data_IF_061657764553
#
_entry.id   IF_061657764553
#
_cell.length_a   1.000
_cell.length_b   1.000
_cell.length_c   1.000
_cell.angle_alpha   90.00
_cell.angle_beta   90.00
_cell.angle_gamma   90.00
#
_symmetry.space_group_name_H-M   'P 1'
#
loop_
_entity.id
_entity.type
_entity.pdbx_description
1 polymer ?
#
# COMPACT_ATOMS: atom_id res chain seq x y z
N UNK A 1 -3.71 -11.04 -9.12
CA UNK A 1 -2.37 -11.16 -8.50
C UNK A 1 -2.51 -10.24 -7.33
N UNK A 2 -2.04 -11.03 -5.88
CA UNK A 2 -1.99 -10.51 -4.84
C UNK A 2 -0.81 -10.10 -4.30
N UNK A 3 -0.78 -8.92 -3.49
CA UNK A 3 0.87 -8.76 -3.12
C UNK A 3 0.54 -8.21 -1.71
N UNK A 4 1.65 -8.75 -0.80
CA UNK A 4 1.67 -8.36 0.33
C UNK A 4 3.62 -8.08 0.39
N UNK A 5 3.35 -6.57 1.37
CA UNK A 5 4.52 -6.31 1.63
C UNK A 5 4.86 -6.01 3.13
N UNK A 6 5.72 -6.73 4.18
CA UNK A 6 5.86 -6.37 5.24
C UNK A 6 6.93 -5.43 5.76
N UNK A 7 6.80 -4.52 5.98
CA UNK A 7 8.00 -3.31 7.04
C UNK A 7 7.99 -3.29 8.02
N UNK A 8 9.23 -3.44 8.70
CA UNK A 8 9.92 -3.15 9.63
C UNK A 8 10.11 -1.43 9.81
N UNK A 9 9.61 -0.59 10.88
CA UNK A 9 9.97 0.23 11.10
C UNK A 9 10.72 0.63 12.12
N UNK A 10 11.83 1.64 11.59
CA UNK A 10 13.48 2.24 12.26
C UNK A 10 13.38 3.66 12.29
N UNK A 11 13.62 4.43 13.40
CA UNK A 11 13.92 5.67 13.85
C UNK A 11 15.20 5.90 12.50
N UNK A 12 14.48 7.11 11.61
CA UNK A 12 15.97 7.65 10.71
C UNK A 12 15.74 7.04 9.65
N UNK A 13 15.30 6.23 9.17
CA UNK A 13 14.74 5.38 7.64
C UNK A 13 13.78 6.47 7.33
N UNK A 14 13.89 7.25 6.54
CA UNK A 14 13.25 8.13 5.43
C UNK A 14 12.82 7.19 4.47
N UNK A 15 11.10 7.42 4.20
CA UNK A 15 10.33 6.00 3.91
C UNK A 15 10.82 6.64 2.34
N UNK A 16 12.33 6.63 1.82
CA UNK A 16 12.66 6.62 0.20
C UNK A 16 11.73 5.46 -0.42
N UNK A 17 11.25 5.43 -1.21
CA UNK A 17 10.84 4.76 -2.36
C UNK A 17 10.28 3.23 -2.08
N UNK A 18 8.79 3.00 -1.69
CA UNK A 18 8.19 1.57 -1.60
C UNK A 18 8.84 1.04 -2.52
N UNK A 19 8.96 0.96 -4.39
CA UNK A 19 8.91 0.87 -5.24
C UNK A 19 10.32 0.28 -5.34
N UNK A 20 11.29 1.25 -4.97
CA UNK A 20 12.52 1.47 -6.00
C UNK A 20 13.98 1.51 -4.89
N UNK A 21 13.57 1.78 -3.87
CA UNK A 21 14.96 2.20 -3.26
C UNK A 21 15.58 0.71 -2.43
N UNK A 22 17.17 0.42 -2.50
CA UNK A 22 17.20 -0.64 -1.98
C UNK A 22 17.03 -0.57 -0.25
N UNK A 23 15.96 -1.15 0.25
CA UNK A 23 15.58 -1.33 1.80
C UNK A 23 16.06 -2.72 1.41
N UNK A 24 17.57 -2.71 2.48
CA UNK A 24 17.84 -4.37 3.36
C UNK A 24 16.57 -5.38 2.99
N UNK A 25 16.62 -6.42 2.69
CA UNK A 25 16.04 -7.47 2.46
C UNK A 25 15.56 -7.85 3.87
N UNK A 26 16.22 -7.11 4.62
CA UNK A 26 15.75 -7.40 6.66
C UNK A 26 14.21 -6.74 6.78
N UNK A 27 14.02 -5.90 5.92
CA UNK A 27 13.51 -4.38 6.51
C UNK A 27 12.32 -4.62 5.84
N UNK A 28 12.02 -5.28 4.35
CA UNK A 28 11.28 -5.09 3.80
C UNK A 28 11.11 -6.88 3.15
N UNK A 29 9.70 -7.07 3.03
CA UNK A 29 9.40 -8.75 2.82
C UNK A 29 8.44 -8.89 1.52
N UNK A 30 8.70 -8.84 0.52
CA UNK A 30 7.58 -9.15 -0.73
C UNK A 30 7.43 -10.52 -1.00
N UNK A 31 5.79 -10.26 -1.06
CA UNK A 31 5.24 -11.98 -0.61
C UNK A 31 4.26 -11.98 -2.29
N UNK A 32 4.45 -12.77 -3.27
CA UNK A 32 3.21 -12.60 -4.27
C UNK A 32 2.40 -13.53 -3.83
N UNK A 33 1.38 -13.97 -4.43
CA UNK A 33 0.51 -14.90 -3.86
C UNK A 33 0.80 -15.79 -2.81
N UNK A 34 1.36 -15.29 -1.64
CA UNK A 34 1.43 -16.49 -0.88
C UNK A 34 0.37 -17.25 -0.11
N UNK A 35 0.51 -18.55 -0.10
CA UNK A 35 -0.23 -19.50 0.72
C UNK A 35 -0.35 -18.79 1.70
N UNK A 36 -1.79 -19.72 2.34
CA UNK A 36 -1.74 -19.36 4.15
C UNK A 36 -0.82 -19.40 5.09
N UNK A 37 -0.12 -20.80 5.36
CA UNK A 37 1.11 -21.08 5.50
C UNK A 37 2.43 -20.31 5.31
N UNK A 38 2.47 -19.91 4.51
CA UNK A 38 3.77 -18.63 4.00
C UNK A 38 3.48 -17.75 4.83
N UNK A 39 2.29 -17.29 4.76
CA UNK A 39 1.76 -16.14 5.40
C UNK A 39 1.90 -16.12 6.23
N UNK A 40 1.78 -17.28 7.33
CA UNK A 40 1.72 -16.95 9.07
C UNK A 40 3.29 -17.16 9.19
N UNK A 41 4.08 -17.88 8.63
CA UNK A 41 5.87 -18.10 8.87
C UNK A 41 6.03 -16.63 8.93
N UNK A 42 5.69 -16.02 7.95
CA UNK A 42 6.48 -14.72 6.98
C UNK A 42 6.00 -13.90 8.54
N UNK A 43 4.79 -13.58 9.04
CA UNK A 43 4.06 -12.57 10.12
C UNK A 43 4.72 -13.04 11.47
N UNK A 44 4.72 -14.34 11.94
CA UNK A 44 5.69 -14.65 13.10
C UNK A 44 6.96 -14.03 12.97
N UNK A 45 7.52 -14.92 12.07
CA UNK A 45 9.20 -14.59 11.81
C UNK A 45 9.08 -12.77 11.87
N UNK A 46 8.43 -12.03 11.26
CA UNK A 46 8.68 -10.64 11.41
C UNK A 46 8.37 -10.10 12.76
N UNK A 47 7.32 -10.53 13.38
CA UNK A 47 7.35 -10.35 15.04
C UNK A 47 7.77 -10.72 16.24
N UNK A 48 8.87 -11.87 15.53
CA UNK A 48 9.59 -12.20 16.60
C UNK A 48 11.09 -11.43 16.08
N UNK A 49 11.08 -11.14 15.33
CA UNK A 49 12.42 -10.09 15.14
C UNK A 49 12.18 -8.72 15.26
N UNK A 50 11.19 -8.10 15.69
CA UNK A 50 11.12 -6.92 16.41
C UNK A 50 10.24 -6.53 17.42
N UNK A 51 10.07 -5.65 18.55
CA UNK A 51 9.21 -5.33 19.35
C UNK A 51 8.71 -4.13 18.62
N UNK A 52 9.48 -3.56 17.15
CA UNK A 52 8.71 -2.58 16.75
C UNK A 52 7.48 -2.05 15.84
N UNK A 53 7.26 -1.47 15.65
CA UNK A 53 5.55 -1.48 14.42
C UNK A 53 5.80 -2.59 13.55
N UNK A 54 5.20 -2.92 12.93
CA UNK A 54 5.43 -3.59 11.58
C UNK A 54 3.75 -3.06 11.19
N UNK A 55 4.59 -2.84 9.93
CA UNK A 55 3.08 -2.47 8.42
C UNK A 55 2.90 -3.97 7.64
N UNK A 56 2.03 -4.24 8.10
CA UNK A 56 1.31 -5.26 7.09
C UNK A 56 0.85 -4.69 6.00
N UNK A 57 0.76 -4.22 4.52
CA UNK A 57 0.49 -3.71 3.73
C UNK A 57 -0.02 -4.94 2.38
N UNK A 58 -1.26 -4.70 2.00
CA UNK A 58 -2.43 -5.90 1.59
C UNK A 58 -2.67 -5.07 -0.04
N UNK A 59 -2.26 -5.65 -1.26
CA UNK A 59 -2.68 -4.89 -2.54
C UNK A 59 -3.59 -6.28 -3.34
N UNK A 60 -4.94 -6.01 -3.29
CA UNK A 60 -5.23 -6.66 -4.60
C UNK A 60 -5.76 -6.04 -5.99
N UNK A 61 -5.18 -6.72 -7.13
CA UNK A 61 -5.77 -6.40 -8.44
C UNK A 61 -6.91 -7.16 -8.89
N UNK A 62 -8.08 -6.70 -8.91
CA UNK A 62 -9.17 -7.22 -9.47
C UNK A 62 -8.87 -6.87 -11.08
N UNK A 63 -8.26 -7.27 -11.81
CA UNK A 63 -8.68 -6.99 -13.59
C UNK A 63 -9.11 -7.50 -14.31
N UNK A 64 -10.15 -6.29 -14.31
CA UNK A 64 -11.45 -6.37 -14.47
C UNK A 64 -11.72 -7.34 -15.81
N UNK A 65 -11.77 -8.19 -16.17
CA UNK A 65 -11.91 -8.94 -17.32
C UNK A 65 -11.83 -10.78 -17.08
N UNK A 66 -12.20 -10.80 -15.54
CA UNK A 66 -11.97 -12.69 -15.29
C UNK A 66 -11.75 -13.23 -13.94
N UNK A 67 -12.75 -12.07 -13.20
CA UNK A 67 -13.16 -12.77 -12.12
C UNK A 67 -14.31 -12.95 -12.12
N UNK A 68 -14.56 -14.09 -12.33
CA UNK A 68 -16.44 -14.89 -12.38
C UNK A 68 -17.08 -14.40 -11.43
N UNK A 69 -18.44 -13.50 -11.21
CA UNK A 69 -19.30 -13.49 -10.16
C UNK A 69 -19.22 -14.40 -9.14
N UNK A 70 -18.64 -15.51 -8.88
CA UNK A 70 -18.50 -16.32 -8.02
C UNK A 70 -17.92 -16.38 -6.83
N UNK A 71 -17.07 -15.01 -6.26
CA UNK A 71 -16.83 -14.40 -4.83
C UNK A 71 -18.47 -14.26 -4.17
N UNK A 72 -18.60 -14.75 -3.83
CA UNK A 72 -19.73 -14.87 -2.88
C UNK A 72 -19.86 -13.82 -2.23
N UNK A 73 -20.78 -12.47 -2.27
CA UNK A 73 -20.46 -10.95 -1.96
C UNK A 73 -20.29 -11.35 -0.64
N UNK A 74 -20.47 -11.97 0.22
CA UNK A 74 -21.10 -12.11 1.73
C UNK A 74 -19.47 -12.83 2.64
N UNK A 75 -18.74 -12.79 1.68
CA UNK A 75 -17.20 -13.33 2.29
C UNK A 75 -15.92 -11.92 2.12
N UNK A 76 -16.42 -11.07 1.30
CA UNK A 76 -15.58 -9.58 1.19
C UNK A 76 -15.61 -9.15 3.10
N UNK A 77 -14.51 -8.94 3.04
CA UNK A 77 -14.00 -7.72 4.29
C UNK A 77 -13.70 -8.90 5.69
N UNK A 78 -14.65 -10.20 6.07
CA UNK A 78 -13.71 -10.71 6.94
C UNK A 78 -12.74 -11.64 6.98
N UNK A 79 -12.26 -11.90 5.64
CA UNK A 79 -11.17 -12.50 5.16
C UNK A 79 -10.50 -12.34 3.83
N UNK A 80 -9.48 -12.55 4.05
CA UNK A 80 -8.06 -11.99 3.11
C UNK A 80 -8.49 -13.23 1.97
N UNK A 81 -8.59 -13.11 0.80
CA UNK A 81 -8.45 -13.77 -0.28
C UNK A 81 -6.95 -14.61 -0.80
N UNK A 82 -6.87 -15.62 -0.50
CA UNK A 82 -5.31 -16.29 -1.01
C UNK A 82 -5.20 -16.66 -1.72
N UNK A 83 -4.73 -16.69 -3.27
CA UNK A 83 -4.77 -17.58 -4.12
C UNK A 83 -3.82 -18.45 -4.20
N UNK A 84 -3.59 -19.69 -5.20
CA UNK A 84 -1.99 -20.59 -5.26
C UNK A 84 -1.68 -20.05 -6.50
N UNK A 85 -0.68 -20.22 -6.38
CA UNK A 85 -0.03 -20.22 -7.83
C UNK A 85 -0.09 -19.66 -9.41
N UNK A 86 -0.99 -20.92 -9.42
CA UNK A 86 -1.73 -21.03 -10.68
C UNK A 86 -3.60 -20.53 -10.57
N UNK A 87 -4.04 -19.24 -9.42
CA UNK A 87 -4.89 -18.67 -9.84
C UNK A 87 -5.88 -19.19 -9.36
N UNK A 88 -6.43 -20.87 -9.60
CA UNK A 88 -7.47 -21.77 -9.47
C UNK A 88 -7.97 -21.79 -7.90
N UNK A 89 -6.68 -22.25 -7.03
CA UNK A 89 -7.64 -22.23 -5.91
C UNK A 89 -7.40 -20.68 -4.91
N UNK A 90 -8.77 -20.98 -4.12
CA UNK A 90 -8.74 -19.44 -3.01
C UNK A 90 -8.60 -20.33 -1.98
N UNK A 91 -7.88 -19.73 -0.69
CA UNK A 91 -7.81 -20.13 0.44
C UNK A 91 -8.23 -19.02 1.49
N UNK A 92 -8.94 -18.49 1.85
CA UNK A 92 -9.23 -17.67 2.61
C UNK A 92 -8.68 -17.38 4.20
N UNK A 93 -8.27 -16.43 4.25
CA UNK A 93 -7.63 -16.51 5.70
C UNK A 93 -8.39 -15.10 6.59
N UNK A 94 -9.32 -15.64 7.88
CA UNK A 94 -10.16 -14.48 8.49
C UNK A 94 -8.85 -13.55 9.12
N UNK A 95 -9.71 -11.77 9.24
CA UNK A 95 -8.67 -10.98 9.98
C UNK A 95 -8.10 -11.14 11.32
N UNK A 96 -9.01 -12.05 11.79
CA UNK A 96 -8.80 -12.23 13.94
C UNK A 96 -6.77 -13.30 13.35
N UNK A 97 -6.97 -14.10 12.51
CA UNK A 97 -5.94 -15.00 12.54
C UNK A 97 -4.43 -14.16 12.56
N UNK A 98 -4.62 -12.98 11.32
CA UNK A 98 -3.99 -11.90 10.90
C UNK A 98 -3.57 -11.22 12.21
N UNK A 99 -4.52 -10.74 12.81
CA UNK A 99 -4.38 -9.87 13.80
C UNK A 99 -3.05 -10.84 14.98
N UNK A 100 -4.11 -11.97 15.15
CA UNK A 100 -3.22 -13.16 16.11
C UNK A 100 -1.71 -13.13 15.68
N UNK A 101 -0.89 -13.20 14.39
CA UNK A 101 -0.05 -13.87 13.70
C UNK A 101 1.12 -12.25 14.18
N UNK A 102 0.41 -11.48 13.81
CA UNK A 102 1.25 -9.74 13.71
C UNK A 102 1.19 -8.81 15.44
N UNK A 103 0.27 -9.28 16.13
CA UNK A 103 0.24 -8.52 17.33
C UNK A 103 0.50 -7.30 16.85
N UNK A 104 0.71 -6.58 18.21
CA UNK A 104 0.64 -4.91 18.27
C UNK A 104 2.14 -4.74 18.63
N UNK A 105 2.80 -3.50 18.47
CA UNK A 105 2.29 -2.79 17.82
C UNK A 105 2.22 -3.16 16.08
N UNK A 106 1.12 -2.36 14.98
CA UNK A 106 1.01 -2.83 13.97
C UNK A 106 -0.18 -2.20 13.02
N UNK A 107 0.51 -1.81 12.06
CA UNK A 107 0.01 -0.55 10.73
C UNK A 107 -0.39 -2.21 9.69
N UNK A 108 -1.85 -2.07 9.42
CA UNK A 108 -2.67 -2.39 8.14
C UNK A 108 -2.75 -1.22 7.09
N UNK A 109 -2.17 -1.45 6.19
CA UNK A 109 -2.89 -1.22 4.68
C UNK A 109 -3.47 -1.71 3.89
N UNK A 110 -4.80 -1.70 3.67
CA UNK A 110 -5.45 -2.18 2.69
C UNK A 110 -6.02 -1.58 1.34
N UNK A 111 -5.58 -1.70 0.50
CA UNK A 111 -5.65 -1.17 -1.06
C UNK A 111 -6.04 -1.99 -1.70
N UNK A 112 -7.39 -2.25 -1.41
CA UNK A 112 -7.86 -2.59 -2.68
C UNK A 112 -9.59 -2.79 -2.67
N UNK A 113 -10.24 -3.13 -3.57
CA UNK A 113 -11.76 -2.85 -3.55
C UNK A 113 -12.60 -3.05 -1.91
N UNK A 114 -13.51 -2.68 -1.53
CA UNK A 114 -14.52 -3.20 -0.62
C UNK A 114 -13.67 -2.83 0.85
N UNK A 115 -11.94 -2.25 0.59
CA UNK A 115 -11.06 -2.37 2.24
C UNK A 115 -11.91 -1.75 3.38
N UNK A 116 -12.88 -1.05 3.52
CA UNK A 116 -13.49 -0.66 4.68
C UNK A 116 -14.09 -2.10 5.30
N UNK A 117 -14.49 -2.88 4.85
CA UNK A 117 -15.51 -3.95 5.16
C UNK A 117 -14.31 -5.25 6.23
N UNK A 118 -12.60 -5.15 6.12
CA UNK A 118 -11.56 -5.30 7.00
C UNK A 118 -11.65 -4.38 8.18
N UNK A 119 -12.02 -2.69 7.90
CA UNK A 119 -12.07 -1.90 8.80
C UNK A 119 -13.03 -2.83 10.40
N UNK A 120 -14.35 -2.76 9.38
CA UNK A 120 -15.60 -3.70 10.01
C UNK A 120 -14.98 -4.93 11.14
N UNK A 121 -14.17 -5.76 9.98
CA UNK A 121 -13.92 -6.96 11.12
C UNK A 121 -13.26 -6.40 12.09
N UNK A 122 -11.98 -5.24 12.27
CA UNK A 122 -11.04 -5.18 12.99
C UNK A 122 -11.86 -4.35 14.02
N UNK A 123 -12.81 -3.87 13.79
CA UNK A 123 -14.13 -3.53 15.34
C UNK A 123 -14.58 -4.54 15.73
N UNK A 124 -15.11 -5.25 15.28
CA UNK A 124 -16.08 -6.47 15.80
C UNK A 124 -14.57 -7.15 16.31
N UNK A 125 -13.47 -7.67 16.20
CA UNK A 125 -12.34 -8.12 16.86
C UNK A 125 -12.07 -7.23 18.14
N UNK A 126 -12.67 -6.00 18.74
CA UNK A 126 -12.50 -4.84 19.92
C UNK A 126 -11.52 -5.08 19.48
N UNK A 127 -10.38 -4.72 18.46
CA UNK A 127 -9.03 -4.33 18.33
C UNK A 127 -9.11 -2.26 18.35
N UNK A 128 -10.27 -2.05 17.97
CA UNK A 128 -10.19 -0.76 17.25
C UNK A 128 -11.26 -0.27 18.19
N UNK A 129 -10.93 0.98 19.50
CA UNK A 129 -11.66 1.46 20.54
C UNK A 129 -12.53 0.59 21.36
N UNK A 130 -11.54 -0.43 21.96
CA UNK A 130 -11.85 -1.36 23.30
C UNK A 130 -12.89 -0.36 24.36
N UNK A 131 -13.85 -1.03 24.34
CA UNK A 131 -14.93 -0.51 25.12
C UNK A 131 -14.73 -0.28 26.74
N UNK A 132 -14.67 0.75 27.03
CA UNK A 132 -14.63 1.82 28.39
C UNK A 132 -15.05 1.23 29.36
N UNK A 133 -16.05 0.35 28.99
CA UNK A 133 -17.64 0.55 30.17
C UNK A 133 -16.99 -0.52 31.18
N UNK A 134 -16.13 -0.83 32.06
CA UNK A 134 -16.29 -1.73 33.17
C UNK A 134 -15.84 -1.45 34.46
N UNK A 135 -15.94 -1.19 35.47
CA UNK A 135 -15.30 -0.08 36.84
C UNK A 135 -14.19 -1.27 37.47
N UNK A 136 -13.88 -1.79 36.32
CA UNK A 136 -12.17 -2.97 36.89
C UNK A 136 -11.72 -3.14 36.44
N UNK A 137 -10.29 -2.78 36.45
CA UNK A 137 -9.16 -3.13 35.88
C UNK A 137 -8.03 -1.54 35.65
N UNK A 138 -7.23 -1.24 35.99
CA UNK A 138 -5.99 -0.55 35.66
C UNK A 138 -5.82 -0.26 34.67
N UNK A 139 -6.20 1.34 34.01
CA UNK A 139 -5.77 2.07 33.15
C UNK A 139 -4.53 1.74 32.58
N UNK A 140 -4.60 0.07 31.56
CA UNK A 140 -2.87 0.16 30.71
C UNK A 140 -2.67 0.40 29.83
N UNK A 141 -2.39 2.02 29.79
CA UNK A 141 -1.82 3.31 28.75
C UNK A 141 -1.01 2.44 27.89
N UNK A 142 -1.77 1.57 26.96
CA UNK A 142 -1.30 1.18 26.01
C UNK A 142 -2.38 1.27 24.87
N UNK A 143 -3.24 2.84 24.83
CA UNK A 143 -3.83 3.25 24.08
C UNK A 143 -3.63 2.89 22.24
N UNK A 144 -4.31 1.81 21.81
CA UNK A 144 -4.46 1.74 20.66
C UNK A 144 -3.37 1.88 19.93
N UNK A 145 -2.51 0.76 19.88
CA UNK A 145 -1.29 0.44 19.06
C UNK A 145 -1.42 0.14 18.23
N UNK A 146 -2.51 -0.33 17.61
CA UNK A 146 -2.92 -0.85 16.05
C UNK A 146 -3.84 0.49 15.08
N UNK A 147 -2.94 0.76 14.03
CA UNK A 147 -3.57 1.62 12.64
C UNK A 147 -4.10 0.88 11.72
N UNK A 148 -5.38 1.34 11.01
CA UNK A 148 -5.73 0.58 9.72
C UNK A 148 -5.46 1.66 8.51
N UNK A 149 -4.95 1.58 7.75
CA UNK A 149 -5.56 2.66 6.29
C UNK A 149 -6.02 1.88 5.38
N UNK A 150 -7.45 2.50 4.84
CA UNK A 150 -7.93 1.36 4.07
C UNK A 150 -8.40 2.17 2.70
N UNK A 151 -8.65 1.92 1.41
CA UNK A 151 -8.49 2.57 0.30
C UNK A 151 -9.74 3.19 -0.12
N UNK A 152 -10.64 2.69 0.41
CA UNK A 152 -12.61 2.71 0.11
C UNK A 152 -13.04 2.07 1.38
N UNK A 153 -14.16 2.82 1.07
CA UNK A 153 -15.37 2.11 1.89
C UNK A 153 -15.82 0.52 1.37
N UNK A 154 -16.25 -0.18 2.22
CA UNK A 154 -17.18 -1.43 2.39
C UNK A 154 -18.10 -1.71 1.45
N UNK A 155 -18.47 -1.02 0.78
CA UNK A 155 -19.46 -1.14 -0.58
C UNK A 155 -18.95 -0.45 -1.37
N UNK A 156 -17.76 -0.12 -1.33
CA UNK A 156 -17.00 0.87 -2.84
C UNK A 156 -16.08 0.16 -3.40
N UNK A 157 -15.69 0.52 -4.37
CA UNK A 157 -14.03 -0.08 -5.30
C UNK A 157 -13.10 0.93 -5.82
N UNK A 158 -11.93 0.45 -5.60
CA UNK A 158 -11.03 1.53 -6.07
C UNK A 158 -11.17 2.08 -7.44
N UNK A 159 -11.28 3.20 -7.24
CA UNK A 159 -11.53 4.59 -8.41
C UNK A 159 -10.77 3.57 -9.95
N UNK A 160 -11.09 3.72 -10.97
CA UNK A 160 -10.54 2.85 -11.99
C UNK A 160 -10.43 4.29 -13.12
N UNK A 161 -9.20 5.21 -12.25
CA UNK A 161 -9.00 6.69 -13.45
C UNK A 161 -8.31 6.08 -14.63
N UNK A 162 -8.39 5.74 -15.80
CA UNK A 162 -7.88 5.39 -16.89
C UNK A 162 -6.37 5.30 -16.75
N UNK A 163 -5.50 5.15 -17.92
CA UNK A 163 -4.22 4.86 -18.19
C UNK A 163 -3.43 6.12 -17.39
N UNK A 164 -3.65 7.38 -17.00
CA UNK A 164 -2.84 8.26 -16.33
C UNK A 164 -2.40 8.41 -14.74
N UNK A 165 -3.29 7.71 -14.53
CA UNK A 165 -3.63 7.22 -12.87
C UNK A 165 -3.19 6.07 -12.29
N UNK A 166 -2.18 5.67 -11.31
CA UNK A 166 -1.93 4.33 -10.77
C UNK A 166 -3.65 3.70 -10.51
N UNK A 167 -3.46 2.83 -10.70
CA UNK A 167 -4.29 1.45 -10.32
C UNK A 167 -4.53 1.06 -8.69
N UNK A 168 -3.38 1.53 -7.88
CA UNK A 168 -3.23 1.69 -6.64
C UNK A 168 -3.12 3.14 -5.64
N UNK A 169 -4.18 3.31 -6.24
CA UNK A 169 -4.10 5.07 -5.72
C UNK A 169 -3.44 5.28 -4.22
N UNK A 170 -4.45 4.74 -3.20
CA UNK A 170 -4.08 4.91 -1.57
C UNK A 170 -2.56 4.38 -1.68
N UNK A 171 -1.94 3.25 -2.42
CA UNK A 171 0.31 3.19 -2.30
C UNK A 171 0.38 4.36 -3.23
N UNK A 172 0.15 4.66 -3.97
CA UNK A 172 0.78 6.01 -4.96
C UNK A 172 0.89 7.39 -3.92
N UNK A 173 -0.55 7.58 -3.36
CA UNK A 173 -0.06 8.48 -2.19
C UNK A 173 0.63 8.57 -1.14
N UNK A 174 0.43 7.66 -0.83
CA UNK A 174 1.74 7.06 0.41
C UNK A 174 3.06 6.91 -0.14
N UNK A 175 3.73 6.49 -1.29
CA UNK A 175 4.83 6.04 -1.46
C UNK A 175 5.46 7.26 -2.63
N UNK A 176 4.60 7.76 -3.52
CA UNK A 176 5.21 9.26 -4.38
C UNK A 176 3.95 9.80 -4.04
N UNK A 177 3.62 10.85 -3.39
CA UNK A 177 2.58 11.77 -3.07
C UNK A 177 2.19 12.82 -4.07
N UNK A 178 4.08 13.25 -4.61
CA UNK A 178 4.28 14.18 -5.10
C UNK A 178 3.83 13.81 -7.07
N UNK A 179 4.38 12.78 -6.90
CA UNK A 179 4.19 12.54 -8.64
C UNK A 179 2.26 12.04 -8.64
N UNK A 180 1.81 11.31 -7.56
CA UNK A 180 0.66 10.98 -7.56
C UNK A 180 -0.22 12.19 -7.68
N UNK A 181 0.23 13.24 -6.77
CA UNK A 181 -0.97 14.69 -7.13
C UNK A 181 -0.60 15.21 -8.54
N UNK A 182 0.44 15.38 -9.00
CA UNK A 182 0.81 15.57 -10.01
C UNK A 182 -0.05 15.36 -11.45
N UNK A 183 -0.04 14.16 -11.48
CA UNK A 183 -0.66 13.11 -12.45
C UNK A 183 -2.10 13.47 -11.78
N UNK A 184 -2.34 13.21 -10.75
CA UNK A 184 -3.91 13.62 -10.95
C UNK A 184 -4.13 14.85 -11.45
N UNK A 185 -3.45 15.92 -10.77
CA UNK A 185 -3.74 17.37 -11.76
C UNK A 185 -3.58 17.48 -13.02
N UNK A 186 -2.72 16.35 -13.69
CA UNK A 186 -2.75 16.41 -15.21
C UNK A 186 -3.77 15.32 -15.52
N UNK A 187 -4.48 14.47 -14.85
CA UNK A 187 -5.32 13.44 -15.53
C UNK A 187 -6.67 14.46 -15.99
N UNK A 188 -6.94 15.53 -16.12
CA UNK A 188 -8.17 16.52 -16.36
C UNK A 188 -9.18 16.42 -15.28
N UNK A 189 -9.33 15.55 -14.44
CA UNK A 189 -10.20 15.68 -13.38
C UNK A 189 -11.01 16.42 -12.84
N UNK A 190 -10.08 18.13 -13.16
CA UNK A 190 -10.21 19.39 -12.67
C UNK A 190 -10.83 19.98 -13.27
N UNK A 191 -10.96 19.44 -14.78
CA UNK A 191 -11.28 19.78 -16.29
C UNK A 191 -9.93 20.52 -16.80
N UNK A 192 -9.40 21.02 -18.01
CA UNK A 192 -8.81 21.67 -18.92
C UNK A 192 -8.12 22.70 -18.64
N UNK A 193 -8.95 23.47 -17.70
CA UNK A 193 -7.65 24.63 -16.73
C UNK A 193 -6.30 23.71 -15.81
N UNK A 194 -6.51 23.48 -15.34
CA UNK A 194 -5.83 22.41 -14.34
C UNK A 194 -4.33 21.95 -15.25
N UNK A 195 -4.13 21.80 -15.78
CA UNK A 195 -2.61 21.38 -16.85
C UNK A 195 -2.64 23.23 -17.25
N UNK A 196 -3.60 23.69 -17.41
CA UNK A 196 -2.73 25.61 -17.58
C UNK A 196 -1.89 25.82 -16.86
N UNK A 197 -2.48 25.81 -15.49
CA UNK A 197 -1.24 26.58 -14.18
C UNK A 197 -0.49 25.69 -14.24
N UNK A 198 -0.15 24.71 -14.41
CA UNK A 198 1.13 24.40 -14.71
C UNK A 198 2.21 24.06 -15.99
N UNK A 199 1.11 24.83 -16.70
CA UNK A 199 1.86 25.12 -17.94
C UNK A 199 1.93 23.46 -18.89
N UNK A 200 1.51 22.67 -18.48
CA UNK A 200 1.48 21.66 -18.98
C UNK A 200 0.32 21.23 -19.98
N UNK A 201 -0.33 22.11 -21.34
CA UNK A 201 -0.95 22.29 -22.09
C UNK A 201 -0.81 21.82 -23.40
N UNK A 202 0.44 21.20 -23.50
CA UNK A 202 0.87 20.73 -24.77
C UNK A 202 0.63 19.23 -24.75
N UNK A 203 1.10 18.57 -26.37
CA UNK A 203 1.12 17.41 -26.67
C UNK A 203 2.53 16.18 -25.71
N UNK A 204 2.86 17.01 -24.93
CA UNK A 204 4.29 16.46 -24.42
C UNK A 204 4.13 16.70 -22.96
N UNK A 205 3.05 16.30 -22.28
CA UNK A 205 2.48 15.92 -21.03
C UNK A 205 3.82 15.51 -19.79
N UNK A 206 3.71 14.30 -20.35
CA UNK A 206 4.59 12.94 -19.67
C UNK A 206 6.14 13.90 -19.62
N UNK A 207 6.54 14.08 -21.15
CA UNK A 207 7.80 14.89 -20.69
C UNK A 207 8.32 15.88 -19.50
N UNK A 208 7.37 16.91 -20.01
CA UNK A 208 6.67 18.08 -19.10
C UNK A 208 6.84 17.60 -17.25
N UNK A 209 6.21 16.61 -17.34
CA UNK A 209 5.63 16.26 -16.11
C UNK A 209 6.99 15.53 -15.14
N UNK A 210 7.60 14.90 -16.06
CA UNK A 210 9.01 14.05 -15.59
C UNK A 210 10.16 15.23 -14.78
N UNK A 211 10.16 16.29 -15.92
CA UNK A 211 11.35 17.26 -15.86
C UNK A 211 10.27 18.15 -14.58
N UNK A 212 9.49 18.36 -14.61
CA UNK A 212 8.97 19.19 -13.10
C UNK A 212 8.99 18.05 -11.94
N UNK A 213 8.89 16.89 -11.75
CA UNK A 213 9.66 15.80 -11.03
C UNK A 213 11.06 16.13 -10.36
N UNK A 214 11.75 15.71 -11.75
CA UNK A 214 13.16 15.84 -11.63
C UNK A 214 13.80 17.34 -10.69
N UNK A 215 13.21 18.37 -11.20
CA UNK A 215 13.14 19.92 -10.53
C UNK A 215 12.84 19.69 -9.38
N UNK A 216 12.22 19.26 -8.62
CA UNK A 216 11.08 19.06 -7.63
C UNK A 216 12.54 17.93 -6.39
N UNK A 217 13.39 17.23 -7.19
CA UNK A 217 14.24 16.28 -6.81
C UNK A 217 13.56 14.99 -6.34
N UNK A 218 12.28 14.75 -7.16
CA UNK A 218 12.21 13.10 -7.47
C UNK A 218 12.15 12.79 -8.60
N UNK A 219 14.02 12.19 -8.45
CA UNK A 219 14.98 10.78 -9.28
C UNK A 219 13.80 10.01 -9.78
N UNK A 220 13.38 10.14 -10.62
CA UNK A 220 13.32 8.59 -11.43
C UNK A 220 14.64 7.95 -11.32
N UNK A 221 14.88 6.84 -10.88
CA UNK A 221 15.88 5.78 -10.75
C UNK A 221 15.43 5.42 -12.07
N UNK A 222 15.95 6.05 -12.99
CA UNK A 222 16.27 4.92 -14.35
C UNK A 222 16.68 3.35 -14.59
N UNK A 223 16.13 2.46 -15.03
CA UNK A 223 15.75 0.99 -15.15
C UNK A 223 17.66 0.59 -15.73
N UNK A 224 18.05 1.73 -16.70
CA UNK A 224 19.21 1.73 -16.77
C UNK A 224 20.56 1.95 -15.91
N UNK A 225 21.05 1.24 -14.94
CA UNK A 225 22.38 1.35 -13.88
C UNK A 225 23.04 1.64 -14.77
N UNK A 226 23.49 2.97 -15.25
CA UNK A 226 24.64 4.09 -16.03
C UNK A 226 24.44 5.15 -15.17
N UNK A 227 25.54 5.65 -14.10
CA UNK A 227 25.81 6.48 -13.83
C UNK A 227 26.99 7.39 -15.29
N UNK A 228 26.03 7.97 -15.70
CA UNK A 228 26.94 8.78 -17.02
C UNK A 228 27.44 10.53 -15.92
N UNK A 229 28.51 10.14 -15.13
CA UNK A 229 29.17 11.49 -14.83
C UNK A 229 29.63 11.98 -15.69
N UNK A 230 29.19 12.90 -16.39
CA UNK A 230 29.68 14.26 -17.13
C UNK A 230 30.67 15.47 -16.29
N UNK A 231 31.93 14.64 -16.46
CA UNK A 231 32.76 15.90 -16.04
C UNK A 231 33.03 16.74 -16.96
N UNK A 232 32.57 17.83 -16.91
CA UNK A 232 32.60 19.16 -17.29
C UNK A 232 34.57 19.38 -17.32
N UNK A 233 34.37 20.01 -18.77
CA UNK A 233 36.07 21.01 -18.79
C UNK A 233 36.59 21.45 -17.60
N UNK A 234 37.68 21.68 -17.63
CA UNK A 234 38.68 22.29 -16.87
C UNK A 234 39.78 21.79 -16.79
N UNK A 235 40.51 22.52 -17.70
CA UNK A 235 41.91 23.20 -17.75
C UNK A 235 42.81 23.33 -18.77
N UNK A 236 43.53 24.56 -19.35
CA UNK A 236 44.23 25.29 -19.87
C UNK A 236 44.95 24.17 -21.42
#
# INVERSE_FOLDING_TARGET
>A
MLYYRLFRFEPGSVWNRFENAPMPAQLCRVCPDPTPDHLRRVCHTARRSTTERIVFHYLSYHSGSGVTDSQPIGLHGRSLPMYNQALDECSPIGIHKLIGWLAKPTIYIFDCDFAGSYVDSFHEAGVLFPDDGGPSHHASSNSNSTYILASCGRHEQNPHLGPTLPSQLLTACLTAPLKTSLQFLCSGFYGPSSTCLLGLDNEDIQTKLELLLSRLGETTVSEDGGATLSDGDGDV
#
